data_IF_482072923547
#
_entry.id   IF_482072923547
#
_cell.length_a   1.000
_cell.length_b   1.000
_cell.length_c   1.000
_cell.angle_alpha   90.00
_cell.angle_beta   90.00
_cell.angle_gamma   90.00
#
_symmetry.space_group_name_H-M   'P 1'
#
loop_
_entity.id
_entity.type
_entity.pdbx_description
1 polymer ?
#
# COMPACT_ATOMS: atom_id res chain seq x y z
N UNK A 1 -12.90 -17.96 -10.07
CA UNK A 1 -11.76 -17.69 -9.60
C UNK A 1 -11.44 -16.47 -8.99
N UNK A 2 -10.33 -16.78 -7.44
CA UNK A 2 -10.49 -15.49 -6.47
C UNK A 2 -9.29 -15.06 -6.82
N UNK A 3 -9.45 -13.55 -6.80
CA UNK A 3 -8.46 -12.79 -7.39
C UNK A 3 -7.28 -12.85 -5.90
N UNK A 4 -6.08 -12.32 -5.96
CA UNK A 4 -4.97 -12.36 -5.51
C UNK A 4 -5.23 -10.77 -4.94
N UNK A 5 -4.93 -10.35 -3.60
CA UNK A 5 -5.15 -8.96 -3.57
C UNK A 5 -3.91 -8.44 -3.01
N UNK A 6 -3.39 -7.97 -3.95
CA UNK A 6 -1.41 -7.26 -3.57
C UNK A 6 -1.85 -5.99 -2.70
N UNK A 7 -1.06 -5.56 -1.44
CA UNK A 7 -1.39 -3.78 -1.33
C UNK A 7 0.52 -3.74 -1.14
N UNK A 8 0.47 -2.57 -2.27
CA UNK A 8 1.84 -1.55 -2.05
C UNK A 8 1.66 -0.86 -0.68
N UNK A 9 2.64 -0.44 0.17
CA UNK A 9 2.32 0.30 1.11
C UNK A 9 3.64 1.43 1.39
N UNK A 10 3.55 2.44 0.55
CA UNK A 10 4.86 2.88 0.20
C UNK A 10 4.66 4.00 1.86
N UNK A 11 6.18 4.68 2.02
CA UNK A 11 6.57 5.36 3.04
C UNK A 11 6.29 6.77 2.90
N UNK A 12 6.26 7.14 1.47
CA UNK A 12 6.10 8.70 0.91
C UNK A 12 5.53 8.64 0.14
N UNK A 13 4.76 9.92 -0.51
CA UNK A 13 4.11 10.38 -1.93
C UNK A 13 4.90 11.41 -2.66
N UNK A 14 6.29 11.41 -2.45
CA UNK A 14 7.08 12.03 -3.21
C UNK A 14 7.68 11.07 -4.38
N UNK A 15 7.64 11.70 -5.63
CA UNK A 15 8.29 10.99 -6.72
C UNK A 15 9.68 10.52 -6.74
N UNK A 16 10.06 9.44 -6.89
CA UNK A 16 11.65 9.16 -7.20
C UNK A 16 11.51 7.32 -7.86
N UNK A 17 13.20 6.69 -7.65
CA UNK A 17 13.57 5.42 -7.84
C UNK A 17 12.59 4.44 -7.49
N UNK A 18 12.06 4.57 -6.11
CA UNK A 18 11.56 3.46 -5.67
C UNK A 18 9.96 3.85 -6.79
N UNK A 19 9.62 4.89 -6.38
CA UNK A 19 8.10 4.73 -7.00
C UNK A 19 7.84 4.64 -9.00
N UNK A 20 9.07 5.19 -9.36
CA UNK A 20 9.25 4.75 -10.34
C UNK A 20 8.97 2.85 -10.80
N UNK A 21 9.59 2.31 -9.63
CA UNK A 21 9.53 1.00 -9.55
C UNK A 21 8.02 0.70 -9.73
N UNK A 22 7.26 1.37 -8.73
CA UNK A 22 5.86 0.86 -8.71
C UNK A 22 5.06 1.00 -9.93
N UNK A 23 5.14 2.43 -10.33
CA UNK A 23 4.16 2.65 -11.51
C UNK A 23 4.78 1.18 -12.36
N UNK A 24 5.76 1.18 -12.77
CA UNK A 24 6.39 -0.17 -13.61
C UNK A 24 5.89 -1.48 -13.58
N UNK A 25 5.60 -1.91 -11.83
CA UNK A 25 4.91 -2.98 -11.71
C UNK A 25 3.42 -2.67 -12.10
N UNK A 26 2.45 -2.10 -11.37
CA UNK A 26 1.11 -1.75 -11.64
C UNK A 26 1.11 -1.62 -13.12
N UNK A 27 1.64 -1.15 -14.23
CA UNK A 27 1.76 -1.26 -15.61
C UNK A 27 1.90 -2.51 -16.31
N UNK A 28 2.77 -3.07 -15.67
CA UNK A 28 2.61 -5.22 -15.86
C UNK A 28 1.63 -5.70 -15.13
N UNK A 29 1.32 -5.74 -14.13
CA UNK A 29 0.21 -6.14 -13.58
C UNK A 29 -1.01 -7.21 -14.28
N UNK A 30 -1.14 -8.34 -14.41
CA UNK A 30 -2.30 -9.06 -15.00
C UNK A 30 -3.62 -8.71 -13.72
N UNK A 31 -4.11 -7.69 -14.14
CA UNK A 31 -5.13 -6.93 -13.31
C UNK A 31 -6.33 -7.98 -13.62
N UNK A 32 -6.54 -8.60 -13.85
CA UNK A 32 -7.54 -10.20 -14.20
C UNK A 32 -7.44 -11.09 -12.72
N UNK A 33 -6.32 -11.34 -12.76
CA UNK A 33 -5.68 -12.15 -11.91
C UNK A 33 -5.01 -11.50 -10.18
N UNK A 34 -4.53 -10.15 -10.61
CA UNK A 34 -4.46 -9.49 -9.28
C UNK A 34 -5.20 -8.30 -9.37
N UNK A 35 -5.81 -7.83 -7.62
CA UNK A 35 -6.35 -6.26 -7.53
C UNK A 35 -5.31 -5.98 -6.97
N UNK A 36 -4.64 -4.88 -6.99
CA UNK A 36 -3.62 -4.07 -7.07
C UNK A 36 -4.14 -2.72 -6.33
N UNK A 37 -3.78 -2.52 -4.81
CA UNK A 37 -3.60 -1.16 -4.21
C UNK A 37 -2.65 -0.32 -4.21
N UNK A 38 -2.53 0.91 -3.88
CA UNK A 38 -1.60 1.83 -3.39
C UNK A 38 -1.96 2.31 -1.99
N UNK A 39 -1.40 2.21 -1.12
CA UNK A 39 -1.52 3.03 0.23
C UNK A 39 -0.55 3.74 0.44
N UNK A 40 -0.65 5.49 0.38
CA UNK A 40 -0.01 6.17 0.76
C UNK A 40 -0.04 6.98 2.12
N UNK A 41 0.83 7.21 2.73
CA UNK A 41 0.53 8.65 3.95
C UNK A 41 0.08 9.41 3.48
N UNK A 42 0.48 10.49 2.29
CA UNK A 42 -0.06 11.55 1.69
C UNK A 42 -0.28 11.66 0.71
N UNK A 43 -1.50 12.55 -0.02
CA UNK A 43 -1.12 13.16 -1.16
C UNK A 43 -0.18 13.57 -1.52
N UNK A 44 0.14 13.32 -2.86
CA UNK A 44 1.78 14.09 -3.69
C UNK A 44 1.41 13.47 -4.79
N UNK A 45 2.48 13.81 -5.63
CA UNK A 45 2.56 13.84 -7.54
C UNK A 45 2.52 11.96 -7.28
N UNK A 46 3.20 11.43 -6.71
CA UNK A 46 3.06 10.07 -6.86
C UNK A 46 1.90 9.57 -7.21
N UNK A 47 0.89 9.83 -6.16
CA UNK A 47 -0.21 9.21 -5.65
C UNK A 47 -1.27 9.94 -7.02
N UNK A 48 -1.43 11.24 -7.48
CA UNK A 48 -1.69 11.40 -8.89
C UNK A 48 -1.35 10.85 -10.18
N UNK A 49 0.03 10.52 -10.30
CA UNK A 49 0.41 9.87 -11.33
C UNK A 49 -0.35 8.44 -11.21
N UNK A 50 -0.09 7.78 -9.94
CA UNK A 50 -1.01 6.38 -10.13
C UNK A 50 -2.35 6.20 -10.24
N UNK A 51 -2.94 7.54 -9.81
CA UNK A 51 -4.90 7.51 -10.23
C UNK A 51 -4.66 7.46 -11.92
N UNK A 52 -3.64 8.66 -11.94
CA UNK A 52 -4.05 8.67 -13.64
C UNK A 52 -3.85 7.36 -13.77
N UNK A 53 -3.24 6.48 -13.93
CA UNK A 53 -2.92 4.39 -14.46
C UNK A 53 -4.13 4.21 -14.13
N UNK A 54 -5.06 4.24 -13.32
CA UNK A 54 -6.26 3.74 -13.25
C UNK A 54 -6.09 2.71 -11.38
N UNK A 55 -4.91 2.85 -10.94
CA UNK A 55 -4.37 2.13 -9.35
C UNK A 55 -5.85 2.58 -8.54
N UNK A 56 -5.93 1.55 -7.42
CA UNK A 56 -7.21 2.04 -6.42
C UNK A 56 -5.70 2.52 -5.54
N UNK A 57 -6.39 3.89 -4.71
CA UNK A 57 -5.21 3.81 -4.11
C UNK A 57 -5.97 4.69 -2.43
N UNK A 58 -5.39 4.57 -1.52
CA UNK A 58 -6.05 4.59 -0.13
C UNK A 58 -4.59 5.82 0.64
N UNK A 59 -5.58 6.27 1.17
CA UNK A 59 -4.31 7.43 2.41
C UNK A 59 -4.54 6.88 3.56
N UNK A 60 -3.37 6.59 4.32
CA UNK A 60 -3.52 5.92 5.69
C UNK A 60 -2.20 6.76 6.31
N UNK A 61 -2.41 8.51 6.67
CA UNK A 61 -0.77 8.60 7.24
C UNK A 61 -0.77 7.74 8.23
N UNK A 62 0.96 7.75 8.31
CA UNK A 62 1.88 7.20 9.18
C UNK A 62 2.59 8.49 9.54
N UNK A 63 2.24 8.59 11.05
CA UNK A 63 3.38 9.11 11.78
C UNK A 63 4.27 8.78 11.52
N UNK A 64 5.53 9.91 11.97
CA UNK A 64 6.85 9.54 12.08
C UNK A 64 7.34 8.92 13.50
N UNK A 65 6.53 9.36 14.39
CA UNK A 65 6.46 8.24 15.85
C UNK A 65 5.47 7.25 15.45
N UNK A 66 4.86 6.34 16.41
CA UNK A 66 4.68 5.48 16.79
C UNK A 66 2.94 5.98 16.51
N UNK A 67 2.27 5.89 16.39
CA UNK A 67 0.95 6.22 16.26
C UNK A 67 -0.15 5.18 16.78
N UNK A 68 -0.64 4.47 17.43
CA UNK A 68 -2.20 3.82 17.43
C UNK A 68 -3.04 3.96 16.74
N UNK A 69 -3.62 5.22 16.48
CA UNK A 69 -4.66 5.31 15.61
C UNK A 69 -3.91 5.37 14.62
N UNK A 70 -3.10 5.50 13.64
CA UNK A 70 -2.52 5.18 12.46
C UNK A 70 -2.42 4.02 11.86
N UNK A 71 -2.01 2.85 13.30
CA UNK A 71 -1.88 1.32 12.97
C UNK A 71 -3.05 0.85 12.70
N UNK A 72 -3.88 1.27 13.67
CA UNK A 72 -5.61 0.31 13.97
C UNK A 72 -6.38 0.81 12.23
N UNK A 73 -5.89 2.39 11.88
CA UNK A 73 -6.48 2.48 10.55
C UNK A 73 -5.79 1.28 9.14
N UNK A 74 -4.84 1.33 9.49
CA UNK A 74 -4.11 0.67 8.22
C UNK A 74 -4.52 -1.08 8.43
N UNK A 75 -4.61 -1.45 9.75
CA UNK A 75 -4.82 -2.39 10.14
C UNK A 75 -6.44 -3.05 9.91
N UNK A 76 -7.09 -2.07 9.91
CA UNK A 76 -8.58 -2.22 9.48
C UNK A 76 -8.64 -2.12 8.18
N UNK A 77 -7.95 -1.22 7.32
CA UNK A 77 -7.56 -1.20 6.06
C UNK A 77 -7.55 -2.76 5.28
N UNK A 78 -6.78 -3.20 5.99
CA UNK A 78 -5.64 -4.39 5.34
C UNK A 78 -7.07 -5.61 5.69
N UNK A 79 -7.87 -5.75 6.67
CA UNK A 79 -8.97 -6.47 6.98
C UNK A 79 -9.86 -6.32 6.18
N UNK A 80 -10.59 -5.18 6.26
CA UNK A 80 -11.60 -4.93 5.29
C UNK A 80 -11.39 -5.28 3.58
N UNK A 81 -10.47 -5.04 2.94
CA UNK A 81 -10.23 -5.33 1.69
C UNK A 81 -9.09 -6.48 1.41
N UNK A 82 -9.33 -7.38 3.05
CA UNK A 82 -8.60 -9.15 2.76
C UNK A 82 -7.36 -8.70 2.10
N UNK A 83 -6.39 -8.08 2.03
CA UNK A 83 -5.36 -8.28 1.80
C UNK A 83 -4.36 -9.30 1.70
N UNK A 84 -3.97 -9.95 0.45
CA UNK A 84 -3.49 -11.18 0.48
C UNK A 84 -1.37 -11.16 0.55
N UNK A 85 -1.21 -10.23 0.37
CA UNK A 85 -0.11 -9.83 -0.06
C UNK A 85 0.66 -8.34 -0.24
N UNK A 86 1.38 -8.25 1.23
CA UNK A 86 1.52 -6.92 2.05
C UNK A 86 2.87 -6.30 0.98
N UNK A 87 3.71 -5.24 0.41
CA UNK A 87 4.54 -5.18 0.15
C UNK A 87 4.86 -3.68 0.62
N UNK A 88 6.33 -3.73 1.60
CA UNK A 88 6.31 -2.26 2.32
C UNK A 88 7.63 -2.00 1.25
N UNK A 89 7.65 -0.37 1.46
CA UNK A 89 8.86 0.62 0.74
C UNK A 89 9.09 1.43 1.51
N UNK A 90 10.67 1.66 2.12
CA UNK A 90 10.61 2.37 3.23
C UNK A 90 10.40 2.25 4.80
N UNK A 91 11.23 2.87 5.43
CA UNK A 91 11.39 2.42 6.87
C UNK A 91 10.20 2.32 7.70
N UNK A 92 9.50 3.87 7.29
CA UNK A 92 8.05 4.15 8.16
C UNK A 92 7.05 3.13 7.45
N UNK A 93 7.14 2.45 6.41
CA UNK A 93 6.28 2.04 5.48
C UNK A 93 6.31 0.31 6.22
N UNK A 94 7.79 -0.06 6.36
CA UNK A 94 8.06 -1.32 7.13
C UNK A 94 8.21 -1.50 8.01
N UNK A 95 7.93 -0.51 9.23
CA UNK A 95 7.16 -0.50 10.93
C UNK A 95 5.73 -0.64 11.14
N UNK A 96 4.88 0.52 10.27
CA UNK A 96 3.90 0.08 10.19
C UNK A 96 2.83 -1.21 9.80
N UNK A 97 3.90 -1.50 8.31
CA UNK A 97 3.18 -2.62 7.47
C UNK A 97 3.69 -3.93 8.54
N UNK A 98 4.77 -3.99 9.23
CA UNK A 98 4.87 -5.38 9.89
C UNK A 98 3.78 -5.58 10.64
N UNK A 99 3.29 -4.90 11.74
CA UNK A 99 2.56 -5.12 12.93
C UNK A 99 1.28 -5.19 12.59
N UNK A 100 0.60 -4.50 11.26
CA UNK A 100 -0.66 -4.25 10.48
C UNK A 100 -0.91 -5.50 10.57
N UNK A 101 0.16 -5.58 9.03
CA UNK A 101 0.27 -6.87 8.76
C UNK A 101 -0.30 -8.27 9.42
N UNK A 102 0.46 -8.37 10.47
CA UNK A 102 0.36 -9.48 11.35
C UNK A 102 -1.03 -9.29 12.26
N UNK A 103 -1.56 -7.91 12.74
CA UNK A 103 -2.61 -8.32 13.30
C UNK A 103 -4.24 -8.24 12.28
N UNK A 104 -3.82 -7.74 11.08
CA UNK A 104 -4.51 -8.46 10.00
C UNK A 104 -4.63 -9.99 9.34
N UNK A 105 -3.59 -10.71 9.66
CA UNK A 105 -3.20 -11.85 9.57
C UNK A 105 -3.36 -11.89 7.92
N UNK A 106 -2.13 -11.21 7.20
CA UNK A 106 -2.19 -11.10 5.83
C UNK A 106 -1.03 -12.35 5.64
N UNK A 107 -1.11 -13.04 4.98
CA UNK A 107 -0.35 -14.56 4.76
C UNK A 107 1.21 -13.86 3.85
N UNK A 108 1.26 -12.79 3.24
CA UNK A 108 2.50 -12.62 2.63
C UNK A 108 2.89 -11.20 2.80
#
# INVERSE_FOLDING_TARGET
MTQVILAELAGSAAYGGGERYLELLFDRLDRGRYRAMLICPEPGPFVGRMKERGVETHLVHLAPLFNPVALWRLTRLLRRERVTILQTHGARANFYGRIAGRLASVPV
#
